data_IF_648274912367
#
_entry.id   IF_648274912367
#
_cell.length_a   1.000
_cell.length_b   1.000
_cell.length_c   1.000
_cell.angle_alpha   90.00
_cell.angle_beta   90.00
_cell.angle_gamma   90.00
#
_symmetry.space_group_name_H-M   'P 1'
#
loop_
_entity.id
_entity.type
_entity.pdbx_description
1 polymer ?
#
# COMPACT_ATOMS: atom_id res chain seq x y z
N UNK A 1 10.59 13.43 -23.00
CA UNK A 1 10.11 12.37 -21.83
C UNK A 1 9.57 11.02 -22.86
N UNK A 2 9.64 9.66 -21.99
CA UNK A 2 9.37 8.39 -22.20
C UNK A 2 8.38 8.43 -21.82
N UNK A 3 6.49 8.48 -22.53
CA UNK A 3 5.39 8.25 -22.02
C UNK A 3 5.06 7.16 -21.11
N UNK A 4 4.04 6.30 -20.17
CA UNK A 4 3.90 5.55 -19.82
C UNK A 4 3.25 4.58 -20.93
N UNK A 5 2.96 4.52 -21.94
CA UNK A 5 2.42 3.54 -22.83
C UNK A 5 2.91 3.36 -23.40
N UNK A 6 4.53 4.01 -23.91
CA UNK A 6 5.29 3.72 -24.28
C UNK A 6 6.37 2.56 -23.17
N UNK A 7 6.52 2.96 -22.02
CA UNK A 7 6.99 1.63 -21.07
C UNK A 7 6.00 0.27 -20.78
N UNK A 8 5.02 0.56 -20.77
CA UNK A 8 3.89 -0.58 -20.89
C UNK A 8 3.94 -1.22 -21.98
N UNK A 9 4.12 -0.31 -22.73
CA UNK A 9 4.40 -1.45 -24.14
C UNK A 9 5.32 -2.26 -24.16
N UNK A 10 7.02 -1.64 -24.40
CA UNK A 10 8.12 -2.11 -23.76
C UNK A 10 7.96 -3.69 -22.63
N UNK A 11 7.17 -3.50 -21.75
CA UNK A 11 6.99 -4.45 -20.14
C UNK A 11 6.51 -5.62 -21.06
N UNK A 12 5.31 -5.49 -21.40
CA UNK A 12 4.85 -6.44 -22.12
C UNK A 12 5.53 -7.20 -23.60
N UNK A 13 6.17 -6.17 -24.26
CA UNK A 13 6.73 -7.04 -25.42
C UNK A 13 8.67 -7.53 -25.32
N UNK A 14 8.95 -7.28 -24.26
CA UNK A 14 10.39 -7.63 -23.28
C UNK A 14 10.23 -8.64 -22.80
N UNK A 15 8.84 -9.04 -22.13
CA UNK A 15 8.76 -10.02 -20.93
C UNK A 15 9.00 -9.74 -19.48
N UNK A 16 8.71 -8.57 -19.03
CA UNK A 16 8.25 -7.91 -17.92
C UNK A 16 7.47 -8.25 -17.45
N UNK A 17 5.86 -7.41 -17.78
CA UNK A 17 4.85 -7.28 -16.85
C UNK A 17 3.70 -8.16 -18.09
N UNK A 18 2.82 -8.47 -17.39
CA UNK A 18 1.77 -8.99 -18.69
C UNK A 18 0.28 -8.86 -17.85
N UNK A 19 -0.76 -8.55 -18.74
CA UNK A 19 -2.09 -8.53 -17.67
C UNK A 19 -2.07 -9.69 -17.45
N UNK A 20 -2.83 -10.02 -15.89
CA UNK A 20 -3.04 -11.60 -15.58
C UNK A 20 -4.80 -11.86 -15.98
N UNK A 21 -4.63 -13.21 -16.71
CA UNK A 21 -5.06 -14.10 -16.82
C UNK A 21 -5.66 -13.19 -18.47
N UNK A 22 -5.19 -12.87 -19.32
CA UNK A 22 -4.84 -12.09 -20.62
C UNK A 22 -5.81 -12.98 -21.46
N UNK A 23 -5.68 -14.07 -21.33
CA UNK A 23 -6.60 -15.17 -22.62
C UNK A 23 -7.94 -14.92 -22.11
N UNK A 24 -8.04 -14.49 -21.12
CA UNK A 24 -9.79 -14.13 -20.09
C UNK A 24 -10.28 -13.13 -20.65
N UNK A 25 -9.47 -12.04 -21.28
CA UNK A 25 -10.05 -10.88 -20.71
C UNK A 25 -9.36 -10.17 -19.91
N UNK A 26 -8.46 -10.56 -18.99
CA UNK A 26 -7.87 -9.64 -18.17
C UNK A 26 -8.26 -9.59 -16.77
N UNK A 27 -7.52 -9.76 -15.59
CA UNK A 27 -8.16 -9.40 -14.33
C UNK A 27 -7.78 -8.00 -13.81
N UNK A 28 -8.85 -7.14 -13.86
CA UNK A 28 -8.46 -5.50 -13.60
C UNK A 28 -7.21 -5.61 -12.31
N UNK A 29 -6.65 -4.80 -12.34
CA UNK A 29 -5.42 -4.67 -11.60
C UNK A 29 -4.90 -5.63 -10.69
N UNK A 30 -4.46 -6.87 -12.11
CA UNK A 30 -3.45 -7.52 -11.41
C UNK A 30 -2.76 -8.06 -12.86
N UNK A 31 -1.67 -8.14 -12.00
CA UNK A 31 -0.17 -8.43 -13.31
C UNK A 31 0.82 -9.26 -13.32
N UNK A 32 0.89 -10.25 -13.85
CA UNK A 32 1.92 -11.66 -13.77
C UNK A 32 3.36 -10.72 -14.73
N UNK A 33 4.45 -10.74 -13.85
CA UNK A 33 5.93 -10.95 -13.81
C UNK A 33 6.47 -11.85 -14.84
N UNK A 34 6.63 -11.36 -16.29
CA UNK A 34 6.87 -12.31 -17.26
C UNK A 34 8.60 -12.65 -17.13
N UNK A 35 9.88 -13.69 -17.92
CA UNK A 35 10.76 -14.22 -17.54
C UNK A 35 11.73 -13.02 -17.21
N UNK A 36 11.96 -12.39 -17.79
CA UNK A 36 12.65 -10.65 -17.22
C UNK A 36 12.58 -10.12 -16.35
N UNK A 37 11.23 -9.98 -16.35
CA UNK A 37 10.29 -9.42 -14.88
C UNK A 37 10.93 -9.89 -13.80
N UNK A 38 10.71 -11.08 -13.56
CA UNK A 38 10.57 -11.85 -12.84
C UNK A 38 12.43 -11.73 -12.03
N UNK A 39 12.65 -12.25 -12.99
CA UNK A 39 14.59 -11.78 -12.63
C UNK A 39 15.08 -10.24 -12.16
N UNK A 40 14.60 -9.17 -12.66
CA UNK A 40 14.42 -8.16 -12.15
C UNK A 40 13.89 -7.75 -11.06
N UNK A 41 12.89 -7.95 -10.51
CA UNK A 41 12.01 -7.98 -9.21
C UNK A 41 12.53 -8.84 -8.42
N UNK A 42 13.44 -10.11 -8.50
CA UNK A 42 14.19 -10.84 -7.66
C UNK A 42 15.38 -10.60 -7.14
N UNK A 43 16.08 -9.88 -8.47
CA UNK A 43 17.41 -8.75 -7.98
C UNK A 43 17.30 -7.92 -6.74
N UNK A 44 16.20 -7.09 -7.38
CA UNK A 44 16.04 -5.81 -6.11
C UNK A 44 15.27 -6.39 -4.73
N UNK A 45 14.57 -7.54 -4.82
CA UNK A 45 14.28 -8.29 -3.57
C UNK A 45 15.83 -8.66 -2.96
N UNK A 46 16.14 -9.31 -3.44
CA UNK A 46 17.49 -9.97 -3.18
C UNK A 46 18.56 -8.19 -2.69
N UNK A 47 18.82 -7.45 -3.31
CA UNK A 47 19.96 -6.63 -3.04
C UNK A 47 18.86 -5.64 -2.27
N UNK A 48 18.16 -5.61 -1.20
CA UNK A 48 17.15 -4.92 -0.13
C UNK A 48 17.13 -6.41 0.72
N UNK A 49 16.47 -7.42 0.70
CA UNK A 49 17.51 -8.12 1.75
C UNK A 49 18.86 -8.26 2.18
N UNK A 50 19.32 -8.34 1.57
CA UNK A 50 21.10 -8.19 1.21
C UNK A 50 21.39 -6.77 2.51
N UNK A 51 20.82 -6.13 2.13
CA UNK A 51 20.97 -4.60 2.98
C UNK A 51 20.70 -4.07 3.85
N UNK A 52 19.35 -4.92 4.20
CA UNK A 52 18.73 -4.65 5.46
C UNK A 52 18.71 -5.83 6.75
N UNK A 53 18.98 -7.11 6.42
CA UNK A 53 18.71 -8.14 6.94
C UNK A 53 21.03 -8.75 6.72
N UNK A 54 21.30 -9.17 5.75
CA UNK A 54 22.48 -9.95 5.96
C UNK A 54 23.53 -8.94 6.26
N UNK A 55 23.63 -7.53 5.61
CA UNK A 55 24.82 -7.10 6.00
C UNK A 55 24.53 -5.67 7.34
N UNK A 56 23.60 -6.81 7.89
CA UNK A 56 23.22 -5.86 9.54
C UNK A 56 23.30 -6.67 10.57
N UNK A 57 23.79 -6.69 11.66
CA UNK A 57 23.43 -7.48 12.76
C UNK A 57 22.46 -6.96 13.38
N UNK A 58 21.52 -6.04 13.36
CA UNK A 58 20.73 -5.61 14.06
C UNK A 58 19.13 -5.56 13.61
N UNK A 59 19.12 -6.37 12.90
CA UNK A 59 17.84 -6.93 11.74
C UNK A 59 16.93 -8.17 11.52
N UNK A 60 16.46 -8.81 12.18
CA UNK A 60 15.59 -10.00 11.95
C UNK A 60 14.68 -10.27 11.03
N UNK A 61 15.14 -11.55 10.09
CA UNK A 61 14.03 -11.65 8.85
C UNK A 61 12.78 -12.67 9.58
N UNK A 62 11.74 -11.94 8.75
CA UNK A 62 10.22 -12.89 8.79
C UNK A 62 9.43 -13.16 7.75
N UNK A 63 8.96 -14.12 7.86
CA UNK A 63 7.90 -14.43 6.47
C UNK A 63 6.51 -15.11 7.52
N UNK A 64 6.16 -14.20 7.83
CA UNK A 64 4.30 -14.49 8.15
C UNK A 64 3.50 -14.91 7.21
N UNK A 65 2.10 -15.16 7.41
CA UNK A 65 1.65 -15.89 6.56
C UNK A 65 0.44 -14.59 6.08
N UNK A 66 -0.11 -14.89 5.01
CA UNK A 66 -1.02 -13.97 4.72
C UNK A 66 -2.64 -14.03 4.92
N UNK A 67 -2.66 -14.51 5.52
CA UNK A 67 -3.95 -15.27 6.17
C UNK A 67 -3.61 -14.69 7.50
N UNK A 68 -4.52 -13.61 7.84
CA UNK A 68 -4.91 -13.75 9.23
C UNK A 68 -6.43 -13.48 9.62
N UNK A 69 -7.19 -13.60 11.09
CA UNK A 69 -8.03 -13.40 11.18
C UNK A 69 -8.55 -12.08 11.69
N UNK A 70 -10.25 -11.72 11.44
CA UNK A 70 -10.25 -10.49 12.08
C UNK A 70 -10.31 -9.61 12.54
N UNK A 71 -9.88 -10.62 13.89
CA UNK A 71 -9.32 -9.83 15.14
C UNK A 71 -7.88 -8.97 15.36
N UNK A 72 -7.32 -9.30 14.11
CA UNK A 72 -5.77 -8.87 13.94
C UNK A 72 -6.13 -7.72 12.98
N UNK A 73 -6.99 -7.32 12.38
CA UNK A 73 -7.33 -6.11 11.61
C UNK A 73 -8.34 -5.46 12.20
N UNK A 74 -9.19 -5.82 13.49
CA UNK A 74 -9.94 -5.16 14.05
C UNK A 74 -9.44 -4.27 15.21
N UNK A 75 -7.87 -5.28 15.94
CA UNK A 75 -7.08 -4.18 16.61
C UNK A 75 -5.99 -3.42 15.92
N UNK A 76 -5.66 -3.52 14.62
CA UNK A 76 -5.26 -2.41 14.46
C UNK A 76 -5.64 -1.41 13.54
N UNK A 77 -6.83 -1.36 13.35
CA UNK A 77 -7.98 -0.52 12.94
C UNK A 77 -8.00 -0.61 11.56
N UNK A 78 -7.74 -1.67 10.89
CA UNK A 78 -7.73 -1.87 9.30
C UNK A 78 -9.45 -1.66 9.60
N UNK A 79 -9.91 -2.32 9.74
CA UNK A 79 -11.55 -2.49 9.68
C UNK A 79 -12.16 -1.20 9.96
N UNK A 80 -12.19 -0.62 10.21
CA UNK A 80 -12.93 1.05 10.77
C UNK A 80 -12.08 1.93 9.57
N UNK A 81 -10.63 2.31 9.12
CA UNK A 81 -10.35 3.04 8.88
C UNK A 81 -9.35 3.06 7.43
N UNK A 82 -9.15 1.24 7.01
CA UNK A 82 -8.87 1.15 6.00
C UNK A 82 -9.99 0.76 4.74
N UNK A 83 -10.69 2.23 4.07
CA UNK A 83 -11.72 2.37 3.23
C UNK A 83 -11.43 3.64 2.90
N UNK A 84 -12.28 3.34 1.31
CA UNK A 84 -12.52 4.55 0.66
C UNK A 84 -13.95 4.51 0.31
N UNK A 85 -14.20 6.23 -0.33
CA UNK A 85 -15.65 6.72 -0.56
C UNK A 85 -16.01 6.00 -1.36
N UNK A 86 -16.87 5.00 -1.87
CA UNK A 86 -17.45 4.49 -3.33
C UNK A 86 -18.82 4.23 -3.24
N UNK A 87 -19.01 4.80 -4.76
CA UNK A 87 -20.44 4.73 -5.59
C UNK A 87 -20.53 3.43 -6.58
N UNK A 88 -21.79 3.14 -6.79
CA UNK A 88 -22.14 2.41 -8.07
C UNK A 88 -23.24 2.90 -8.56
N UNK A 89 -23.01 2.68 -9.90
CA UNK A 89 -23.99 2.98 -11.28
C UNK A 89 -25.12 2.25 -10.73
N UNK A 90 -26.16 2.63 -10.56
CA UNK A 90 -27.63 1.65 -10.90
C UNK A 90 -27.94 0.58 -12.05
N UNK A 91 -27.11 1.42 -13.28
CA UNK A 91 -27.51 0.51 -14.42
C UNK A 91 -26.64 -0.31 -14.92
N UNK A 92 -25.15 -0.10 -14.99
CA UNK A 92 -24.28 -0.54 -15.52
C UNK A 92 -23.54 -1.18 -14.06
N UNK A 93 -23.97 -1.55 -12.95
CA UNK A 93 -23.33 -1.83 -12.13
C UNK A 93 -21.43 -1.65 -11.82
N UNK A 94 -21.28 -0.71 -12.28
CA UNK A 94 -19.95 -0.06 -12.07
C UNK A 94 -19.49 0.60 -10.57
N UNK A 95 -18.10 0.28 -10.23
CA UNK A 95 -17.88 1.32 -8.67
C UNK A 95 -16.77 1.74 -9.49
N UNK A 96 -17.00 2.99 -8.60
CA UNK A 96 -15.86 3.87 -8.77
C UNK A 96 -15.94 4.81 -7.26
N UNK A 97 -14.31 5.08 -7.45
CA UNK A 97 -14.04 6.07 -6.02
C UNK A 97 -14.63 6.95 -5.99
N UNK A 98 -15.81 7.38 -5.06
CA UNK A 98 -16.34 8.46 -5.10
C UNK A 98 -15.80 10.04 -5.17
N UNK A 99 -14.48 10.65 -4.71
CA UNK A 99 -13.76 11.32 -4.50
C UNK A 99 -12.68 11.39 -5.95
N UNK A 100 -12.43 10.47 -6.46
CA UNK A 100 -11.65 10.04 -7.44
C UNK A 100 -12.63 10.25 -9.05
N UNK A 101 -13.96 9.69 -8.91
CA UNK A 101 -14.79 10.45 -9.84
C UNK A 101 -15.46 11.95 -10.02
N UNK A 102 -15.34 12.55 -8.95
CA UNK A 102 -15.70 14.04 -8.99
C UNK A 102 -14.19 14.56 -9.33
N UNK A 103 -12.98 13.97 -9.10
CA UNK A 103 -11.77 14.99 -9.63
C UNK A 103 -11.53 14.66 -10.81
N UNK A 104 -12.29 13.71 -11.90
CA UNK A 104 -12.35 12.90 -13.00
C UNK A 104 -13.25 13.89 -13.83
N UNK A 105 -14.50 13.62 -13.31
CA UNK A 105 -15.96 14.69 -14.30
C UNK A 105 -16.51 15.92 -14.03
N UNK A 106 -15.81 16.16 -12.38
CA UNK A 106 -16.40 17.79 -12.26
C UNK A 106 -15.62 18.13 -10.48
N UNK A 107 -13.93 18.45 -11.39
CA UNK A 107 -13.21 18.45 -10.08
C UNK A 107 -13.33 19.91 -9.34
N UNK A 108 -14.10 21.22 -10.07
CA UNK A 108 -14.85 21.89 -9.18
C UNK A 108 -15.48 21.94 -8.01
N UNK A 109 -16.30 20.90 -8.04
CA UNK A 109 -17.12 20.39 -6.97
C UNK A 109 -16.57 19.80 -5.98
N UNK A 110 -15.00 19.06 -6.45
CA UNK A 110 -13.96 18.29 -4.81
C UNK A 110 -13.41 19.53 -4.73
N UNK A 111 -12.73 20.36 -5.19
CA UNK A 111 -11.92 22.04 -5.15
C UNK A 111 -13.06 22.73 -3.95
N UNK A 112 -14.44 22.59 -4.24
CA UNK A 112 -15.62 23.25 -3.56
C UNK A 112 -15.95 22.96 -1.95
N UNK A 113 -15.46 21.55 -1.53
CA UNK A 113 -15.32 21.20 -0.61
C UNK A 113 -13.93 21.36 0.40
N UNK A 114 -13.53 22.50 -0.02
CA UNK A 114 -12.25 22.99 0.50
C UNK A 114 -11.46 22.12 2.23
N UNK A 115 -11.71 20.83 1.48
CA UNK A 115 -10.75 19.77 2.22
C UNK A 115 -10.30 18.46 0.91
N UNK A 116 -9.21 17.80 0.95
CA UNK A 116 -8.83 16.69 0.51
C UNK A 116 -8.99 15.31 0.85
N UNK A 117 -9.93 15.33 2.20
CA UNK A 117 -10.73 13.78 2.65
C UNK A 117 -12.04 14.73 2.99
N UNK A 118 -12.99 14.58 1.86
CA UNK A 118 -14.64 14.63 2.11
C UNK A 118 -14.89 13.37 2.80
N UNK A 119 -15.74 13.83 3.77
CA UNK A 119 -16.75 12.76 4.35
C UNK A 119 -17.52 12.49 3.43
N UNK A 120 -18.42 11.27 3.92
CA UNK A 120 -19.50 10.75 3.07
C UNK A 120 -20.98 12.08 2.58
N UNK A 121 -21.10 12.67 3.54
CA UNK A 121 -22.55 13.40 3.53
C UNK A 121 -21.55 14.65 2.43
N UNK A 122 -20.73 14.99 2.53
CA UNK A 122 -19.80 16.27 1.65
C UNK A 122 -19.56 15.33 0.20
N UNK A 123 -19.45 14.29 0.10
CA UNK A 123 -19.38 13.14 -0.97
C UNK A 123 -20.56 13.72 -1.51
N UNK A 124 -21.59 12.81 -0.96
CA UNK A 124 -23.26 13.03 -1.27
C UNK A 124 -23.70 13.83 -1.73
N UNK A 125 -23.41 15.52 -0.85
CA UNK A 125 -23.80 16.57 -2.05
C UNK A 125 -22.94 16.87 -3.15
N UNK A 126 -21.68 16.84 -3.47
CA UNK A 126 -20.94 16.93 -4.43
C UNK A 126 -21.31 16.07 -5.52
N UNK A 127 -21.85 14.71 -5.20
CA UNK A 127 -22.21 13.95 -6.41
C UNK A 127 -23.76 14.08 -6.72
N UNK A 128 -24.73 15.23 -6.21
CA UNK A 128 -25.78 15.39 -6.76
C UNK A 128 -26.01 15.74 -8.12
N UNK A 129 -27.24 14.81 -8.66
CA UNK A 129 -27.19 15.29 -10.18
C UNK A 129 -25.92 14.66 -11.49
N UNK A 130 -25.16 13.96 -10.49
CA UNK A 130 -24.02 13.28 -11.45
C UNK A 130 -24.21 12.54 -12.01
N UNK A 131 -23.88 12.10 -13.18
CA UNK A 131 -24.27 10.85 -13.86
C UNK A 131 -23.14 9.96 -13.97
N UNK A 132 -23.66 8.55 -14.34
CA UNK A 132 -22.06 7.79 -14.48
C UNK A 132 -21.89 8.52 -15.92
N UNK A 133 -20.02 8.37 -15.74
CA UNK A 133 -19.39 8.35 -17.69
C UNK A 133 -19.62 7.32 -18.08
N UNK A 134 -20.05 6.23 -18.34
CA UNK A 134 -19.91 5.00 -18.42
C UNK A 134 -21.32 4.77 -19.46
N UNK A 135 -22.13 5.15 -18.96
CA UNK A 135 -23.75 4.78 -19.59
C UNK A 135 -24.52 5.72 -18.83
N UNK A 136 -24.42 6.79 -18.30
CA UNK A 136 -25.39 8.47 -18.28
C UNK A 136 -26.48 7.33 -16.84
N UNK A 137 -26.12 6.59 -16.10
CA UNK A 137 -26.87 5.79 -15.39
C UNK A 137 -26.74 6.42 -14.44
N UNK A 138 -27.63 6.58 -12.99
CA UNK A 138 -27.97 7.30 -11.70
C UNK A 138 -26.42 6.39 -10.98
N UNK A 139 -26.13 7.33 -10.27
CA UNK A 139 -25.41 6.67 -8.79
C UNK A 139 -25.90 6.36 -7.73
N UNK A 140 -25.74 5.76 -7.09
CA UNK A 140 -25.67 5.65 -5.66
C UNK A 140 -25.72 6.49 -4.58
N UNK A 141 -25.97 7.42 -3.62
CA UNK A 141 -24.88 7.73 -2.36
C UNK A 141 -23.73 6.98 -1.98
N UNK A 142 -22.93 7.96 -1.64
CA UNK A 142 -21.21 7.18 -1.31
C UNK A 142 -21.27 6.63 -0.12
N UNK A 143 -20.37 4.94 -0.32
CA UNK A 143 -20.73 4.62 1.12
C UNK A 143 -19.22 4.03 1.38
N UNK A 144 -18.79 3.60 3.13
CA UNK A 144 -17.74 3.86 2.95
C UNK A 144 -17.29 2.08 2.65
N UNK A 145 -16.20 1.94 1.90
CA UNK A 145 -15.77 0.75 1.12
C UNK A 145 -14.29 0.08 2.25
N UNK A 146 -14.37 -0.93 2.87
CA UNK A 146 -12.75 -1.46 3.60
C UNK A 146 -12.28 -2.36 2.23
N UNK A 147 -11.47 -1.86 1.61
CA UNK A 147 -10.07 -2.19 0.95
C UNK A 147 -9.27 -3.67 1.35
N UNK A 148 -9.38 -4.08 2.91
CA UNK A 148 -9.51 -5.24 2.42
C UNK A 148 -10.10 -6.94 1.96
N UNK A 149 -9.45 -7.43 1.55
CA UNK A 149 -10.11 -8.60 0.92
C UNK A 149 -10.42 -10.34 2.31
N UNK A 150 -11.77 -9.79 1.86
CA UNK A 150 -12.37 -11.02 3.07
C UNK A 150 -12.47 -12.54 2.56
N UNK A 151 -11.86 -13.43 3.47
CA UNK A 151 -12.09 -14.38 2.93
C UNK A 151 -12.59 -15.72 4.30
N UNK A 152 -13.27 -16.81 3.72
CA UNK A 152 -13.64 -17.70 5.39
C UNK A 152 -12.75 -19.16 5.64
N UNK A 153 -12.11 -19.11 6.22
CA UNK A 153 -11.52 -20.50 6.81
C UNK A 153 -12.28 -21.69 6.93
N UNK A 154 -12.22 -22.78 6.36
CA UNK A 154 -13.04 -23.88 6.59
C UNK A 154 -13.72 -24.45 5.72
N UNK A 155 -14.17 -25.72 6.05
CA UNK A 155 -15.41 -26.40 5.32
C UNK A 155 -16.68 -25.87 5.23
N UNK A 156 -17.06 -25.22 5.76
CA UNK A 156 -18.74 -24.30 5.89
C UNK A 156 -18.29 -23.04 5.51
N UNK A 157 -18.98 -22.50 5.06
CA UNK A 157 -19.22 -20.83 4.59
C UNK A 157 -20.54 -20.41 5.20
N UNK A 158 -19.90 -20.40 6.58
CA UNK A 158 -21.34 -20.44 7.70
C UNK A 158 -20.85 -18.77 8.44
N UNK A 159 -19.95 -18.33 7.81
CA UNK A 159 -19.31 -17.01 8.22
C UNK A 159 -18.51 -16.87 9.84
N UNK A 160 -18.54 -18.03 10.09
CA UNK A 160 -17.94 -18.39 11.24
C UNK A 160 -16.38 -18.11 12.10
N UNK A 161 -15.60 -18.27 10.63
CA UNK A 161 -14.30 -18.49 10.46
C UNK A 161 -13.78 -17.36 10.02
N UNK A 162 -13.95 -15.72 9.56
CA UNK A 162 -13.44 -15.16 8.40
C UNK A 162 -12.15 -14.73 8.86
N UNK A 163 -11.53 -14.87 7.83
CA UNK A 163 -10.15 -14.20 7.77
C UNK A 163 -9.71 -13.20 6.76
N UNK A 164 -8.53 -12.24 6.46
CA UNK A 164 -7.90 -11.74 5.49
C UNK A 164 -7.06 -12.16 4.79
N UNK A 165 -6.60 -11.36 3.54
CA UNK A 165 -6.02 -11.49 3.04
C UNK A 165 -4.97 -10.34 3.30
N UNK A 166 -4.25 -10.42 3.91
CA UNK A 166 -3.25 -8.94 4.43
C UNK A 166 -3.02 -7.91 3.64
N UNK A 167 -3.49 -6.70 3.92
CA UNK A 167 -3.66 -5.29 3.40
C UNK A 167 -2.41 -4.59 3.14
N UNK A 168 -1.40 -4.80 3.93
CA UNK A 168 0.32 -4.65 4.45
C UNK A 168 1.03 -5.55 5.33
N UNK A 169 2.29 -5.61 5.29
CA UNK A 169 3.11 -6.81 5.72
C UNK A 169 3.19 -6.42 7.25
N UNK A 170 3.29 -5.32 7.44
CA UNK A 170 3.66 -5.35 9.17
C UNK A 170 2.85 -5.77 10.19
N UNK A 171 1.68 -6.30 10.22
CA UNK A 171 1.02 -6.84 11.28
C UNK A 171 1.57 -8.11 11.74
N UNK A 172 2.01 -8.78 10.58
CA UNK A 172 3.24 -10.04 10.90
C UNK A 172 4.06 -9.74 11.70
N UNK A 173 4.43 -9.00 11.35
CA UNK A 173 5.62 -8.23 12.36
C UNK A 173 5.38 -8.21 13.93
N UNK A 174 4.17 -7.37 13.94
CA UNK A 174 3.97 -7.02 15.49
C UNK A 174 3.27 -7.98 16.19
N UNK A 175 2.54 -9.16 15.40
CA UNK A 175 1.61 -10.08 16.35
C UNK A 175 3.33 -11.17 16.41
N UNK A 176 4.15 -11.16 15.69
CA UNK A 176 5.44 -12.01 16.27
C UNK A 176 7.00 -11.10 17.10
N UNK A 177 6.28 -9.59 17.22
CA UNK A 177 7.51 -8.94 18.23
C UNK A 177 8.04 -9.99 19.18
N UNK A 178 7.25 -10.71 20.36
CA UNK A 178 7.86 -11.50 21.01
C UNK A 178 8.31 -12.72 21.03
N UNK A 179 7.70 -13.74 20.06
CA UNK A 179 8.67 -14.62 19.54
C UNK A 179 10.05 -14.33 18.89
N UNK A 180 10.07 -13.43 18.15
CA UNK A 180 11.48 -12.95 17.49
C UNK A 180 12.45 -12.02 18.50
N UNK A 181 11.82 -11.56 19.40
CA UNK A 181 12.41 -10.63 20.53
C UNK A 181 13.35 -11.74 21.35
N UNK A 182 12.55 -12.66 22.04
CA UNK A 182 12.77 -13.81 22.91
C UNK A 182 14.06 -14.78 22.18
N UNK A 183 13.84 -15.33 20.94
CA UNK A 183 14.61 -16.37 20.06
C UNK A 183 16.22 -15.91 19.54
N UNK A 184 15.78 -14.35 18.96
CA UNK A 184 16.92 -13.48 18.70
C UNK A 184 17.88 -13.23 20.03
N UNK A 185 17.13 -13.02 21.47
CA UNK A 185 17.54 -12.82 22.18
C UNK A 185 18.18 -11.11 21.86
N UNK A 186 16.97 -10.64 21.58
CA UNK A 186 17.63 -9.72 20.72
C UNK A 186 16.95 -8.09 22.41
N UNK A 187 18.02 -6.85 22.18
CA UNK A 187 17.90 -5.65 23.14
C UNK A 187 17.53 -4.60 22.45
N UNK A 188 16.62 -4.02 22.29
CA UNK A 188 16.28 -2.89 21.85
C UNK A 188 17.68 -1.59 21.71
N UNK A 189 18.08 -1.25 20.60
CA UNK A 189 17.01 -1.07 19.41
C UNK A 189 17.25 -2.62 18.51
N UNK A 190 16.43 -2.99 17.50
CA UNK A 190 16.10 -3.78 17.14
C UNK A 190 15.34 -3.90 15.55
N UNK A 191 15.07 -4.42 14.71
CA UNK A 191 14.60 -4.44 13.24
C UNK A 191 13.80 -5.86 13.17
N UNK A 192 12.97 -6.02 12.56
CA UNK A 192 12.34 -7.18 12.09
C UNK A 192 12.06 -6.75 10.71
N UNK A 193 12.48 -7.70 9.89
CA UNK A 193 12.26 -7.11 7.64
C UNK A 193 11.12 -8.42 7.78
N UNK A 194 10.40 -8.09 6.76
CA UNK A 194 9.87 -9.16 5.66
C UNK A 194 9.90 -8.60 4.29
N UNK A 195 10.02 -9.12 3.70
CA UNK A 195 8.73 -9.19 1.75
C UNK A 195 8.08 -10.19 1.63
N UNK A 196 6.71 -9.28 1.22
CA UNK A 196 5.91 -10.60 0.38
C UNK A 196 4.72 -10.20 0.29
N UNK A 197 3.88 -10.60 -0.20
CA UNK A 197 2.44 -10.31 -0.56
C UNK A 197 1.48 -9.29 0.12
N UNK A 198 1.14 -8.45 -0.19
CA UNK A 198 -0.58 -7.78 0.16
C UNK A 198 -1.25 -7.18 -0.67
N UNK A 199 -2.26 -7.07 0.01
CA UNK A 199 -3.72 -7.08 -1.15
C UNK A 199 -4.73 -5.77 -0.69
N UNK A 200 -4.51 -5.04 -1.85
CA UNK A 200 -5.67 -4.00 -1.70
C UNK A 200 -7.20 -4.29 -2.82
N UNK A 201 -8.32 -4.03 -2.09
CA UNK A 201 -9.56 -4.50 -3.07
C UNK A 201 -9.79 -2.78 -3.76
N UNK A 202 -8.85 -2.54 -4.65
CA UNK A 202 -8.98 -1.07 -5.40
C UNK A 202 -10.51 -1.08 -6.20
N UNK A 203 -11.18 -0.26 -5.76
CA UNK A 203 -12.28 0.08 -6.43
C UNK A 203 -11.96 0.85 -8.04
N UNK A 204 -10.81 1.16 -8.31
CA UNK A 204 -10.59 1.95 -9.79
C UNK A 204 -9.45 1.54 -10.25
N UNK A 205 -8.97 1.15 -10.91
CA UNK A 205 -8.00 0.37 -11.98
C UNK A 205 -6.85 1.92 -11.93
N UNK A 206 -5.38 2.32 -11.94
CA UNK A 206 -4.47 3.39 -11.78
C UNK A 206 -3.69 3.09 -13.12
N UNK A 207 -2.78 3.71 -13.30
CA UNK A 207 -1.49 4.00 -13.76
C UNK A 207 -1.16 1.94 -13.46
N UNK A 208 -0.76 1.15 -14.36
CA UNK A 208 -0.19 0.05 -14.54
C UNK A 208 0.09 -1.07 -13.27
N UNK A 209 1.22 -1.17 -13.15
CA UNK A 209 1.76 -1.75 -11.56
C UNK A 209 1.86 -0.45 -10.23
N UNK A 210 1.09 0.76 -10.51
CA UNK A 210 1.17 1.76 -9.43
C UNK A 210 -0.28 1.31 -8.36
N UNK A 211 -1.24 0.86 -9.10
CA UNK A 211 -2.31 0.57 -8.47
C UNK A 211 -2.90 -0.43 -8.57
N UNK A 212 -2.51 -1.73 -7.89
CA UNK A 212 -2.92 -2.79 -8.34
C UNK A 212 -2.96 -3.48 -7.02
N UNK A 213 -4.14 -4.57 -7.04
CA UNK A 213 -5.23 -5.51 -6.40
C UNK A 213 -4.06 -6.32 -5.63
N UNK A 214 -3.25 -6.91 -5.97
CA UNK A 214 -1.53 -7.93 -5.39
C UNK A 214 -0.66 -7.20 -5.58
N UNK A 215 0.03 -6.48 -5.02
CA UNK A 215 1.70 -6.32 -4.95
C UNK A 215 2.42 -6.94 -3.74
N UNK A 216 3.61 -6.56 -3.58
CA UNK A 216 4.81 -7.40 -2.67
C UNK A 216 4.91 -5.76 -2.05
N UNK A 217 5.06 -6.14 -0.85
CA UNK A 217 6.18 -5.15 -0.04
C UNK A 217 7.39 -5.49 0.38
N UNK A 218 8.32 -4.12 1.10
CA UNK A 218 9.47 -4.91 1.57
C UNK A 218 9.28 -4.06 2.51
N UNK A 219 9.19 -4.39 3.76
CA UNK A 219 9.21 -3.49 5.10
C UNK A 219 9.60 -3.99 6.12
N UNK A 220 10.05 -3.06 6.81
CA UNK A 220 10.79 -3.46 8.20
C UNK A 220 10.37 -2.91 9.45
N UNK A 221 10.30 -2.93 10.35
CA UNK A 221 9.85 -2.46 11.51
C UNK A 221 11.34 -2.30 12.41
N UNK A 222 11.31 -1.16 12.76
CA UNK A 222 12.37 -0.72 13.79
C UNK A 222 12.34 -0.39 15.28
N UNK A 223 12.45 -1.22 16.17
CA UNK A 223 12.02 -1.24 17.66
C UNK A 223 12.64 -0.60 18.49
N UNK A 224 12.44 0.75 18.93
CA UNK A 224 13.80 1.55 19.79
C UNK A 224 12.60 2.01 20.95
N UNK A 225 13.57 2.65 22.02
CA UNK A 225 13.05 3.14 23.00
C UNK A 225 12.78 4.41 22.59
N UNK A 226 11.54 5.32 22.92
CA UNK A 226 10.93 6.55 22.74
C UNK A 226 11.50 7.72 22.94
N UNK A 227 12.76 7.85 23.60
CA UNK A 227 14.04 8.79 23.96
C UNK A 227 15.13 9.08 22.68
N UNK A 228 15.10 7.32 21.77
CA UNK A 228 15.61 7.68 20.67
C UNK A 228 15.18 7.51 19.34
N UNK A 229 14.15 7.48 19.57
CA UNK A 229 12.64 7.36 18.22
C UNK A 229 13.45 8.30 17.10
N UNK A 230 13.64 9.60 17.80
CA UNK A 230 13.85 10.72 16.59
C UNK A 230 15.28 10.82 16.06
N UNK A 231 15.91 10.27 16.30
CA UNK A 231 17.52 10.05 16.24
C UNK A 231 17.29 8.60 15.06
N UNK A 232 16.79 7.83 15.46
CA UNK A 232 16.57 6.42 14.14
C UNK A 232 16.19 6.76 13.66
N UNK A 233 14.56 7.57 13.71
CA UNK A 233 13.78 8.24 12.30
C UNK A 233 14.68 8.85 11.40
N UNK A 234 15.66 9.88 11.72
CA UNK A 234 16.44 10.60 10.70
C UNK A 234 16.95 9.60 10.28
N UNK A 235 17.78 8.90 10.87
CA UNK A 235 19.36 7.54 10.69
C UNK A 235 18.29 6.76 9.54
N UNK A 236 17.26 6.17 9.45
CA UNK A 236 16.47 5.79 9.10
C UNK A 236 16.08 6.37 7.33
N UNK A 237 15.98 7.53 7.66
CA UNK A 237 15.30 8.80 6.60
C UNK A 237 16.37 8.38 5.42
N UNK A 238 17.63 9.26 6.22
CA UNK A 238 19.28 9.11 5.25
C UNK A 238 19.41 7.41 4.37
N UNK A 239 19.50 6.68 5.07
CA UNK A 239 19.59 5.54 4.96
C UNK A 239 18.95 4.89 4.12
N UNK A 240 17.72 4.90 4.16
CA UNK A 240 16.64 4.97 2.66
C UNK A 240 16.67 5.46 1.76
N UNK A 241 17.12 6.75 1.68
CA UNK A 241 17.49 7.45 0.27
C UNK A 241 18.79 7.03 -0.22
N UNK A 242 19.74 6.83 0.62
CA UNK A 242 21.26 6.49 0.61
C UNK A 242 21.23 5.10 0.02
N UNK A 243 20.03 4.27 -0.17
CA UNK A 243 20.22 2.64 -0.78
C UNK A 243 19.52 2.90 -2.06
N UNK A 244 18.65 3.92 -2.43
CA UNK A 244 18.15 4.26 -3.53
C UNK A 244 19.22 4.69 -4.37
N UNK A 245 19.90 5.58 -4.13
CA UNK A 245 21.22 6.41 -4.73
C UNK A 245 22.14 5.39 -4.94
N UNK A 246 22.84 4.78 -4.19
CA UNK A 246 23.92 3.98 -3.56
C UNK A 246 23.99 3.11 -4.08
N UNK A 247 23.04 1.74 -4.09
CA UNK A 247 22.73 0.82 -4.02
C UNK A 247 22.40 0.03 -5.39
N UNK A 248 21.05 1.34 -5.57
CA UNK A 248 20.01 1.07 -6.99
C UNK A 248 20.77 1.85 -7.72
N UNK A 249 21.46 2.87 -7.59
CA UNK A 249 21.94 3.60 -8.53
C UNK A 249 21.05 4.59 -9.10
N UNK A 250 20.01 4.66 -8.88
CA UNK A 250 18.78 5.72 -9.27
C UNK A 250 19.80 7.61 -9.13
N UNK A 251 19.04 8.16 -10.63
CA UNK A 251 19.41 9.42 -10.51
C UNK A 251 19.02 10.26 -9.75
N UNK A 252 19.91 11.04 -8.65
CA UNK A 252 19.39 12.16 -7.56
C UNK A 252 18.29 12.82 -8.40
N UNK A 253 18.29 13.35 -9.38
CA UNK A 253 17.09 14.29 -9.78
C UNK A 253 15.67 13.52 -9.84
N UNK A 254 15.40 12.52 -9.80
CA UNK A 254 14.36 12.02 -10.21
C UNK A 254 13.87 11.51 -8.76
N UNK A 255 14.80 11.84 -7.64
CA UNK A 255 14.45 11.80 -5.81
C UNK A 255 14.07 12.66 -4.96
N UNK A 256 13.16 12.86 -4.51
CA UNK A 256 13.28 14.12 -3.73
C UNK A 256 12.02 13.23 -1.90
N UNK A 257 12.71 14.05 -0.72
CA UNK A 257 11.64 13.93 0.04
C UNK A 257 10.27 14.58 0.09
N UNK A 258 9.06 14.09 0.33
CA UNK A 258 8.25 14.62 0.55
C UNK A 258 7.74 14.45 2.39
N UNK A 259 7.52 15.06 2.82
CA UNK A 259 7.29 15.49 4.88
C UNK A 259 5.47 15.02 4.42
N UNK A 260 4.73 14.44 4.94
CA UNK A 260 3.48 14.53 5.42
C UNK A 260 3.20 15.59 6.20
N UNK A 261 2.08 16.53 5.44
CA UNK A 261 1.67 17.66 6.56
C UNK A 261 0.33 17.26 7.47
N UNK A 262 0.13 16.28 6.87
CA UNK A 262 -1.54 15.20 7.46
C UNK A 262 -0.77 13.60 7.73
N UNK A 263 -0.68 13.37 8.96
CA UNK A 263 -0.41 12.52 9.98
C UNK A 263 -1.28 11.55 9.66
N UNK A 264 -0.74 10.49 9.29
CA UNK A 264 -1.88 8.93 9.68
C UNK A 264 -1.97 9.19 11.34
N UNK A 265 -3.08 8.49 11.79
CA UNK A 265 -3.78 8.86 13.75
C UNK A 265 -2.39 7.90 14.55
N UNK A 266 -1.86 7.09 13.68
CA UNK A 266 -0.66 6.80 14.65
C UNK A 266 0.76 7.06 14.45
N UNK A 267 1.10 8.05 13.64
CA UNK A 267 2.50 8.77 12.83
C UNK A 267 2.58 9.86 13.56
N UNK A 268 3.90 9.84 14.40
CA UNK A 268 4.55 11.18 14.74
C UNK A 268 5.14 11.92 13.81
N UNK A 269 5.76 11.52 12.97
CA UNK A 269 6.44 12.05 11.63
C UNK A 269 5.96 11.10 10.60
N UNK A 270 6.59 11.44 9.25
CA UNK A 270 5.96 10.78 8.32
C UNK A 270 7.20 11.31 7.53
N UNK A 271 7.81 10.83 6.40
CA UNK A 271 8.09 10.95 4.89
C UNK A 271 8.08 9.66 3.92
N UNK A 272 7.89 10.28 2.61
CA UNK A 272 7.76 9.59 1.35
C UNK A 272 9.45 9.95 0.47
N UNK A 273 9.45 8.94 0.48
CA UNK A 273 10.52 9.19 -0.97
C UNK A 273 9.93 9.09 -1.54
N UNK A 274 9.69 10.07 -2.98
CA UNK A 274 8.73 10.00 -3.77
C UNK A 274 9.74 9.94 -5.29
N UNK A 275 9.78 9.49 -6.80
CA UNK A 275 10.22 9.16 -7.68
C UNK A 275 9.70 9.91 -8.74
N UNK A 276 10.31 10.40 -9.35
CA UNK A 276 9.91 11.42 -10.79
C UNK A 276 9.55 10.75 -12.11
N UNK A 277 8.13 10.05 -12.33
CA UNK A 277 7.44 8.79 -12.98
C UNK A 277 7.24 10.02 -14.29
N UNK A 278 6.78 9.34 -15.16
CA UNK A 278 6.61 10.35 -16.49
C UNK A 278 4.94 10.97 -16.52
N UNK A 279 4.18 10.68 -15.04
CA UNK A 279 3.33 11.47 -15.21
C UNK A 279 3.41 12.07 -13.46
N UNK A 280 4.55 12.46 -13.55
CA UNK A 280 4.76 13.32 -12.09
C UNK A 280 5.78 12.59 -10.48
N UNK A 281 5.41 13.14 -9.78
CA UNK A 281 6.03 12.60 -8.25
C UNK A 281 5.26 11.48 -7.75
N UNK A 282 5.73 10.36 -7.45
CA UNK A 282 4.90 9.38 -7.08
C UNK A 282 5.59 8.95 -5.47
N UNK A 283 4.75 8.32 -4.46
CA UNK A 283 5.73 7.53 -3.51
C UNK A 283 6.42 5.91 -4.40
N UNK A 284 7.57 5.96 -3.71
CA UNK A 284 8.23 4.82 -3.90
C UNK A 284 8.83 4.20 -2.84
N UNK A 285 8.34 4.78 -1.71
CA UNK A 285 8.33 4.77 -0.01
C UNK A 285 8.31 5.23 1.02
N UNK A 286 7.63 4.82 2.07
CA UNK A 286 7.45 5.83 3.11
C UNK A 286 8.74 5.20 4.41
N UNK A 287 8.61 6.38 5.21
CA UNK A 287 9.48 6.21 6.39
C UNK A 287 8.77 6.69 7.28
N UNK A 288 8.14 5.91 8.47
CA UNK A 288 7.35 6.28 9.54
C UNK A 288 7.42 6.26 10.83
N UNK A 289 7.67 7.45 11.84
CA UNK A 289 7.45 6.91 13.40
C UNK A 289 6.43 6.86 14.07
N UNK A 290 5.66 5.50 14.31
CA UNK A 290 4.66 5.31 14.24
C UNK A 290 4.22 5.03 15.68
N UNK A 291 5.03 5.35 16.66
CA UNK A 291 5.35 5.55 18.68
C UNK A 291 5.06 4.05 18.74
N UNK A 292 4.08 3.72 20.31
CA UNK A 292 4.16 2.74 20.51
C UNK A 292 2.67 1.69 19.96
N UNK A 293 1.81 2.73 18.96
CA UNK A 293 0.44 2.58 18.52
C UNK A 293 0.43 0.67 18.34
N UNK A 294 1.01 0.60 17.18
CA UNK A 294 0.87 -1.42 16.85
C UNK A 294 0.91 -2.16 17.73
N UNK A 295 2.20 -2.26 18.89
CA UNK A 295 2.48 -2.87 19.91
C UNK A 295 1.35 -3.28 20.78
N UNK A 296 0.52 -1.99 21.18
CA UNK A 296 -0.16 -1.21 22.32
C UNK A 296 -1.68 -1.82 21.96
N UNK A 297 -2.19 -2.28 20.68
CA UNK A 297 -2.81 -2.26 20.49
C UNK A 297 -3.00 -3.90 20.50
N UNK A 298 -2.01 -4.57 20.30
CA UNK A 298 -1.91 -6.07 20.36
C UNK A 298 -1.72 -6.54 21.65
N UNK A 299 -1.56 -5.62 22.86
CA UNK A 299 -0.94 -6.09 24.06
C UNK A 299 -2.82 -6.29 25.00
#
# INVERSE_FOLDING_TARGET
>A
MVDMDTLVSLCKRRGFVFQSSEIYGGAGSVFDYGPVGVLLKNNVKNAWWRSMVQERDDIEGLDAAILMPERVWEASGHLASFTDPMVDCKDCKRRFRADTLLEDIAPERLTALGTTEPNEEQLAEALVGLKCPECQGELTPPRTFNLLMKTELGVTQDGSNVAYLRGETCQGIYVNFKNVEMNGRRKLPFGIAQIGKAFRNEITPGNFTFRTREFEQMEMQYFVREDQAEKHYHAWKSARMAWYLERLGIRSENLRFRNHEKLAHYAKAAVDIEYNYPFGWKELAGVHNRSDWDLRRHS
#
